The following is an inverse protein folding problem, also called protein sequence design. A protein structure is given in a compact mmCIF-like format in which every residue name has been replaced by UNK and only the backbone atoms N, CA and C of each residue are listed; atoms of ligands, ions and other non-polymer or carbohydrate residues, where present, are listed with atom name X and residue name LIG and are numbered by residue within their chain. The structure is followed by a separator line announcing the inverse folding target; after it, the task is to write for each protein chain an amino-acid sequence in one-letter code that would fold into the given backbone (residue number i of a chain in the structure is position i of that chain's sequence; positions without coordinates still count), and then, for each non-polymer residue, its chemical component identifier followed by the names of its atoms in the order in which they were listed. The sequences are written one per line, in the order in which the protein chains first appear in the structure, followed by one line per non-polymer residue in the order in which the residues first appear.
data_IF_588113229735
#
_entry.id   IF_588113229735
#
_cell.length_a   1.000
_cell.length_b   1.000
_cell.length_c   1.000
_cell.angle_alpha   90.00
_cell.angle_beta   90.00
_cell.angle_gamma   90.00
#
_symmetry.space_group_name_H-M   'P 1'
#
loop_
_entity.id
_entity.type
_entity.pdbx_description
1 polymer ?
#
# COMPACT_ATOMS: atom_id res chain seq x y z
N UNK A 1 -25.14 -23.04 -24.69
CA UNK A 1 -24.40 -23.04 -23.20
C UNK A 1 -22.98 -23.42 -23.50
N UNK A 2 -22.98 -22.67 -24.59
CA UNK A 2 -20.97 -22.50 -24.43
C UNK A 2 -19.99 -21.23 -24.39
N UNK A 3 -20.93 -20.80 -24.43
CA UNK A 3 -20.24 -18.98 -24.38
C UNK A 3 -20.23 -18.38 -23.08
N UNK A 4 -21.50 -19.00 -21.78
CA UNK A 4 -21.09 -18.53 -20.34
C UNK A 4 -19.78 -18.61 -19.87
N UNK A 5 -18.84 -19.98 -20.58
CA UNK A 5 -17.47 -20.31 -19.75
C UNK A 5 -16.61 -19.51 -20.13
N UNK A 6 -17.19 -19.01 -21.40
CA UNK A 6 -15.50 -18.46 -21.76
C UNK A 6 -15.50 -16.91 -20.60
N UNK A 7 -16.95 -16.26 -20.68
CA UNK A 7 -16.91 -15.06 -19.43
C UNK A 7 -16.76 -15.05 -18.02
N UNK A 8 -16.77 -16.82 -17.35
CA UNK A 8 -16.35 -17.36 -16.41
C UNK A 8 -14.66 -17.32 -16.39
N UNK A 9 -13.94 -17.69 -17.19
CA UNK A 9 -12.76 -17.70 -17.33
C UNK A 9 -12.07 -16.34 -17.50
N UNK A 10 -12.76 -15.51 -18.25
CA UNK A 10 -11.86 -14.04 -18.18
C UNK A 10 -12.02 -13.57 -17.00
N UNK A 11 -13.34 -13.61 -15.89
CA UNK A 11 -13.22 -13.37 -14.50
C UNK A 11 -12.50 -13.82 -13.64
N UNK A 12 -12.12 -14.79 -13.82
CA UNK A 12 -11.36 -15.16 -13.20
C UNK A 12 -9.59 -14.86 -13.06
N UNK A 13 -9.18 -14.72 -14.84
CA UNK A 13 -8.31 -14.49 -15.10
C UNK A 13 -7.96 -12.82 -14.65
N UNK A 14 -9.18 -12.01 -14.68
CA UNK A 14 -9.06 -10.72 -14.11
C UNK A 14 -9.03 -10.83 -12.29
N UNK A 15 -9.59 -11.58 -11.64
CA UNK A 15 -9.28 -11.73 -10.31
C UNK A 15 -8.02 -11.83 -9.76
N UNK A 16 -7.53 -13.00 -10.57
CA UNK A 16 -6.19 -13.51 -10.28
C UNK A 16 -5.18 -12.87 -10.91
N UNK A 17 -5.01 -11.56 -11.76
CA UNK A 17 -4.31 -10.49 -11.91
C UNK A 17 -4.58 -9.59 -10.61
N UNK A 18 -5.54 -9.18 -10.17
CA UNK A 18 -6.31 -8.40 -8.60
C UNK A 18 -5.44 -8.76 -7.25
N UNK A 19 -5.61 -10.52 -7.48
CA UNK A 19 -5.34 -11.51 -6.23
C UNK A 19 -3.82 -11.35 -5.89
N UNK A 20 -2.87 -11.46 -7.42
CA UNK A 20 -0.98 -11.57 -7.82
C UNK A 20 -0.44 -10.29 -6.85
N UNK A 21 -1.44 -8.95 -7.17
CA UNK A 21 -1.11 -7.44 -6.66
C UNK A 21 -1.27 -7.82 -5.00
N UNK A 22 -2.10 -7.95 -5.04
CA UNK A 22 -2.61 -7.73 -3.49
C UNK A 22 -1.84 -8.95 -2.57
N UNK A 23 -1.25 -9.80 -3.18
CA UNK A 23 -0.44 -10.90 -2.10
C UNK A 23 1.14 -10.31 -2.23
N UNK A 24 1.33 -9.28 -3.16
CA UNK A 24 2.59 -8.62 -2.92
C UNK A 24 2.79 -7.20 -2.12
N UNK A 25 1.25 -6.86 -1.93
CA UNK A 25 1.10 -5.99 -0.67
C UNK A 25 0.68 -6.36 0.87
N UNK A 26 0.33 -8.10 0.94
CA UNK A 26 0.17 -8.35 1.93
C UNK A 26 1.89 -8.78 2.71
N UNK A 27 2.41 -9.30 1.97
CA UNK A 27 4.03 -9.74 2.50
C UNK A 27 5.24 -8.36 3.04
N UNK A 28 4.59 -6.95 2.31
CA UNK A 28 5.09 -6.11 2.25
C UNK A 28 4.79 -4.78 3.18
N UNK A 29 3.50 -5.04 4.19
CA UNK A 29 2.99 -3.96 4.87
C UNK A 29 2.75 -4.57 6.24
N UNK A 30 4.53 -4.41 6.78
CA UNK A 30 5.09 -4.58 8.09
C UNK A 30 4.02 -3.50 9.28
N UNK A 31 3.05 -4.24 9.86
CA UNK A 31 1.90 -3.57 10.32
C UNK A 31 3.37 -3.10 12.06
N UNK A 32 3.74 -1.62 11.96
CA UNK A 32 4.19 -1.42 13.11
C UNK A 32 3.15 -1.17 13.90
N UNK A 33 2.85 -2.08 14.77
CA UNK A 33 2.16 -1.97 16.16
C UNK A 33 2.66 -0.69 16.97
N UNK A 34 3.25 0.44 16.49
CA UNK A 34 3.75 1.33 17.58
C UNK A 34 3.06 2.42 17.52
N UNK A 35 2.40 2.96 16.70
CA UNK A 35 1.79 4.32 15.65
C UNK A 35 0.53 4.95 16.86
N UNK A 36 0.06 4.07 18.27
CA UNK A 36 -0.88 4.46 18.65
C UNK A 36 -0.44 5.34 19.84
N UNK A 37 0.51 5.64 20.38
CA UNK A 37 1.45 6.20 21.45
C UNK A 37 1.93 7.44 21.24
N UNK A 38 1.09 8.56 20.30
CA UNK A 38 1.45 10.06 19.82
C UNK A 38 0.16 10.44 19.92
N UNK A 39 -0.36 10.86 20.61
CA UNK A 39 -1.47 11.97 21.19
C UNK A 39 -1.46 12.59 22.28
N UNK A 40 -0.29 13.63 22.23
CA UNK A 40 -0.86 15.11 22.98
C UNK A 40 -0.86 14.58 24.03
N UNK A 41 -0.66 15.59 25.21
CA UNK A 41 -0.42 15.73 26.58
C UNK A 41 0.41 14.92 27.74
N UNK A 42 0.89 13.48 27.53
CA UNK A 42 2.02 13.02 28.31
C UNK A 42 3.42 13.29 28.07
N UNK A 43 3.94 13.98 27.25
CA UNK A 43 5.55 14.35 27.21
C UNK A 43 5.62 15.90 28.21
N UNK A 44 4.76 16.51 28.83
CA UNK A 44 5.32 17.86 29.42
C UNK A 44 5.68 17.43 31.01
N UNK A 45 5.00 15.91 31.38
CA UNK A 45 5.21 15.74 33.11
C UNK A 45 6.38 14.25 33.23
N UNK A 46 6.66 13.55 32.51
CA UNK A 46 7.74 12.50 32.33
C UNK A 46 9.52 13.54 31.97
N UNK A 47 9.24 14.67 31.50
CA UNK A 47 10.52 14.90 30.68
C UNK A 47 11.57 15.92 31.92
N UNK A 48 10.56 15.93 33.36
CA UNK A 48 11.13 17.33 34.16
C UNK A 48 11.98 16.28 34.95
N UNK A 49 11.82 15.17 35.43
CA UNK A 49 12.61 13.98 36.50
C UNK A 49 13.86 13.38 35.42
N UNK A 50 14.03 13.29 34.16
CA UNK A 50 14.89 12.55 33.75
C UNK A 50 16.01 13.94 33.27
N UNK A 51 15.99 14.94 33.24
CA UNK A 51 17.35 16.16 33.05
C UNK A 51 17.78 16.08 34.59
N UNK A 52 17.91 15.44 36.29
CA UNK A 52 18.60 15.58 37.04
C UNK A 52 19.42 13.89 36.70
N UNK A 53 20.66 14.01 35.83
CA UNK A 53 21.97 13.27 35.97
C UNK A 53 22.87 13.54 34.88
N UNK A 54 23.92 14.03 35.03
CA UNK A 54 24.60 14.37 33.57
C UNK A 54 24.93 13.31 33.22
N UNK A 55 24.40 12.85 31.88
CA UNK A 55 25.12 11.70 30.95
C UNK A 55 24.52 12.45 29.09
N UNK A 56 25.73 12.44 28.47
CA UNK A 56 25.16 13.29 27.31
C UNK A 56 23.93 12.18 26.27
N UNK A 57 23.74 12.90 25.49
CA UNK A 57 22.31 12.75 24.81
C UNK A 57 23.21 11.21 23.30
N UNK A 58 23.10 10.24 24.49
CA UNK A 58 23.17 9.31 23.39
C UNK A 58 22.76 9.24 21.58
N UNK A 59 24.03 8.91 21.06
CA UNK A 59 23.87 9.09 19.51
C UNK A 59 22.55 7.75 18.54
N UNK A 60 21.86 8.29 18.15
CA UNK A 60 21.12 7.60 17.88
C UNK A 60 21.69 6.46 16.90
N UNK A 61 20.67 5.29 17.58
CA UNK A 61 21.23 3.97 17.05
C UNK A 61 21.39 3.76 15.21
N UNK A 62 21.98 3.40 14.96
CA UNK A 62 22.05 3.08 13.24
C UNK A 62 21.05 1.96 12.94
N UNK A 63 19.57 2.40 12.89
CA UNK A 63 18.51 1.61 12.74
C UNK A 63 17.74 1.93 11.71
N UNK A 64 18.32 1.26 10.33
CA UNK A 64 17.13 1.49 9.19
C UNK A 64 15.65 2.88 9.04
N UNK A 65 16.47 3.51 8.66
CA UNK A 65 15.99 5.00 7.87
C UNK A 65 15.55 4.04 6.71
N UNK A 66 14.35 3.23 6.51
CA UNK A 66 13.93 3.04 5.24
C UNK A 66 13.05 4.21 4.51
N UNK A 67 14.11 4.42 3.65
CA UNK A 67 13.94 5.85 2.77
C UNK A 67 12.80 4.92 1.99
N UNK A 68 11.55 5.85 2.50
CA UNK A 68 10.23 5.97 1.33
C UNK A 68 10.75 6.06 -0.27
N UNK A 69 11.27 5.47 -1.47
CA UNK A 69 11.80 5.66 -2.46
C UNK A 69 11.15 6.79 -2.58
N UNK A 70 12.34 7.55 -2.86
CA UNK A 70 11.60 9.30 -4.38
C UNK A 70 10.83 8.80 -5.05
N UNK A 71 9.55 9.04 -4.74
CA UNK A 71 8.62 8.59 -5.99
C UNK A 71 8.80 9.22 -7.04
N UNK A 72 9.48 10.38 -6.87
CA UNK A 72 9.82 11.44 -8.35
C UNK A 72 10.94 10.70 -9.15
N UNK A 73 11.78 10.07 -8.20
CA UNK A 73 13.01 9.09 -8.83
C UNK A 73 12.55 7.62 -9.42
N UNK A 74 11.26 7.00 -9.06
CA UNK A 74 10.44 6.10 -9.86
C UNK A 74 10.15 6.82 -10.79
N UNK A 75 9.18 7.53 -10.80
CA UNK A 75 8.63 7.58 -12.13
C UNK A 75 9.37 8.49 -13.24
N UNK A 76 10.96 9.29 -12.91
CA UNK A 76 11.91 9.30 -13.55
C UNK A 76 11.81 8.16 -14.66
N UNK A 77 12.56 7.62 -13.81
CA UNK A 77 12.59 5.75 -14.13
C UNK A 77 11.90 4.90 -15.15
N UNK A 78 10.68 5.68 -14.60
CA UNK A 78 9.45 4.96 -15.63
C UNK A 78 9.55 5.54 -16.74
N UNK A 79 9.77 6.98 -16.75
CA UNK A 79 9.06 7.64 -18.05
C UNK A 79 10.31 7.27 -18.91
N UNK A 80 11.66 7.26 -18.69
CA UNK A 80 12.57 6.72 -19.68
C UNK A 80 12.78 5.36 -20.08
N UNK A 81 12.24 4.47 -19.35
CA UNK A 81 12.17 3.30 -20.05
C UNK A 81 10.81 2.78 -20.78
N UNK A 82 9.72 3.94 -20.71
CA UNK A 82 9.04 4.02 -21.66
C UNK A 82 9.31 4.66 -22.38
N UNK A 83 9.89 5.24 -22.57
CA UNK A 83 10.72 6.56 -23.55
C UNK A 83 9.11 7.89 -23.97
N UNK A 84 8.81 8.05 -22.74
CA UNK A 84 7.63 9.16 -22.82
C UNK A 84 7.50 10.16 -23.61
N UNK A 85 6.77 10.80 -24.18
CA UNK A 85 6.76 12.32 -25.02
C UNK A 85 6.37 13.15 -23.56
N UNK A 86 7.13 14.89 -24.06
CA UNK A 86 6.79 15.88 -23.26
C UNK A 86 5.24 15.78 -23.05
N UNK A 87 4.47 15.61 -23.68
CA UNK A 87 3.19 15.61 -23.75
C UNK A 87 2.38 14.25 -22.90
N UNK A 88 2.90 12.86 -23.01
CA UNK A 88 2.40 11.97 -22.31
C UNK A 88 2.68 12.44 -21.23
N UNK A 89 3.94 12.37 -20.46
CA UNK A 89 4.55 12.86 -19.46
C UNK A 89 3.73 13.95 -18.84
N UNK A 90 3.17 14.81 -19.04
CA UNK A 90 2.34 16.17 -18.19
C UNK A 90 1.33 14.89 -18.33
N UNK A 91 0.28 14.35 -19.20
CA UNK A 91 -1.12 13.07 -19.26
C UNK A 91 -0.64 12.66 -17.86
N UNK A 92 0.49 11.87 -17.65
CA UNK A 92 0.77 11.17 -16.90
C UNK A 92 0.89 11.71 -15.26
N UNK A 93 1.34 12.79 -15.51
CA UNK A 93 1.68 13.66 -14.04
C UNK A 93 0.26 13.85 -13.21
N UNK A 94 -0.33 14.25 -14.41
CA UNK A 94 -1.64 14.88 -13.80
C UNK A 94 -2.62 13.37 -13.75
N UNK A 95 -2.50 12.76 -14.44
CA UNK A 95 -3.14 11.18 -14.08
C UNK A 95 -2.71 10.82 -12.69
N UNK A 96 -1.39 10.68 -11.88
CA UNK A 96 -0.70 10.53 -10.65
C UNK A 96 -1.17 11.25 -9.61
N UNK A 97 -1.14 12.33 -9.88
CA UNK A 97 -1.54 13.79 -8.80
C UNK A 97 -3.51 13.34 -8.67
N UNK A 98 -4.26 12.86 -9.56
CA UNK A 98 -5.47 12.80 -9.72
C UNK A 98 -5.35 11.27 -8.54
N UNK A 99 -5.39 10.25 -9.02
CA UNK A 99 -4.82 9.17 -8.43
C UNK A 99 -4.79 9.25 -7.37
N UNK A 100 -3.33 10.30 -6.79
CA UNK A 100 -3.08 9.71 -5.22
C UNK A 100 -3.39 10.84 -4.55
N UNK A 101 -4.36 11.72 -4.99
CA UNK A 101 -5.51 12.31 -4.12
C UNK A 101 -6.86 11.39 -3.97
N UNK A 102 -7.31 11.01 -4.84
CA UNK A 102 -8.55 10.02 -4.54
C UNK A 102 -8.05 8.96 -3.64
N UNK A 103 -6.79 8.47 -3.82
CA UNK A 103 -6.61 7.33 -3.14
C UNK A 103 -6.08 7.76 -2.02
N UNK A 104 -6.03 8.63 -1.13
CA UNK A 104 -5.37 9.15 0.31
C UNK A 104 -7.09 9.28 0.89
N UNK A 105 -7.95 9.46 0.28
CA UNK A 105 -9.34 10.66 0.89
C UNK A 105 -9.73 8.88 0.92
N UNK A 106 -10.13 7.68 0.01
CA UNK A 106 -10.40 6.37 -0.05
C UNK A 106 -10.19 5.51 1.49
N UNK A 107 -8.67 5.86 1.11
CA UNK A 107 -8.01 5.15 2.33
C UNK A 107 -8.20 5.68 3.47
N UNK A 108 -8.42 7.28 3.83
CA UNK A 108 -8.98 7.77 5.15
C UNK A 108 -10.18 7.11 5.95
N UNK A 109 -11.07 7.14 4.57
CA UNK A 109 -12.51 7.03 4.75
C UNK A 109 -13.04 5.25 5.22
N UNK A 110 -12.11 4.35 4.66
CA UNK A 110 -11.69 3.74 4.96
C UNK A 110 -11.34 3.00 6.36
N UNK A 111 -10.33 3.59 6.39
CA UNK A 111 -9.68 3.55 7.87
C UNK A 111 -10.45 4.27 9.07
N UNK A 112 -12.07 5.52 8.80
CA UNK A 112 -12.79 5.81 9.52
C UNK A 112 -14.02 4.98 9.80
N UNK A 113 -14.19 3.93 8.72
CA UNK A 113 -15.39 2.94 8.48
C UNK A 113 -14.64 2.05 9.94
N UNK A 114 -13.59 0.97 9.86
CA UNK A 114 -12.87 0.61 10.37
C UNK A 114 -12.88 0.70 11.99
N UNK A 115 -12.39 2.12 11.66
CA UNK A 115 -12.49 2.36 13.47
C UNK A 115 -13.89 2.79 14.22
N UNK A 116 -14.97 3.31 13.58
CA UNK A 116 -16.18 3.01 13.90
C UNK A 116 -16.50 1.66 14.24
N UNK A 117 -16.56 0.66 13.25
CA UNK A 117 -16.78 -1.00 13.04
C UNK A 117 -15.92 -1.21 14.73
N UNK A 118 -14.92 -1.46 14.73
CA UNK A 118 -14.35 -1.60 16.13
C UNK A 118 -15.01 -0.33 17.18
N UNK A 119 -15.66 0.60 17.71
CA UNK A 119 -16.48 1.34 18.70
C UNK A 119 -17.79 0.53 18.30
N UNK A 120 -18.11 0.34 17.14
CA UNK A 120 -19.53 -0.71 17.64
C UNK A 120 -19.37 -1.69 17.93
N UNK A 121 -18.34 -2.59 18.13
CA UNK A 121 -17.85 -3.80 18.46
C UNK A 121 -17.73 -3.69 20.06
N UNK A 122 -17.04 -3.13 20.26
CA UNK A 122 -16.52 -2.91 22.07
C UNK A 122 -18.06 -2.14 22.39
N UNK A 123 -19.09 -1.92 22.35
CA UNK A 123 -19.90 -0.98 22.30
C UNK A 123 -21.69 -2.61 22.18
N UNK A 124 -21.47 -3.37 21.38
CA UNK A 124 -22.21 -4.65 21.24
C UNK A 124 -23.55 -3.81 20.12
N UNK A 125 -23.53 -2.71 19.67
CA UNK A 125 -24.40 -2.12 18.45
C UNK A 125 -24.41 -3.24 17.41
N UNK A 126 -25.53 -3.67 17.04
CA UNK A 126 -25.78 -4.64 16.15
C UNK A 126 -26.20 -3.77 14.47
N UNK A 127 -26.81 -2.71 15.31
CA UNK A 127 -27.04 -1.38 14.09
C UNK A 127 -25.84 -0.94 13.65
N UNK A 128 -25.31 -0.29 14.57
CA UNK A 128 -23.99 0.46 14.12
C UNK A 128 -22.47 -0.59 13.60
N UNK A 129 -22.73 -1.56 14.14
CA UNK A 129 -21.34 -2.48 13.25
C UNK A 129 -22.28 -3.17 11.66
N UNK A 130 -23.47 -3.10 11.54
CA UNK A 130 -24.18 -3.32 10.35
C UNK A 130 -23.64 -2.27 8.71
N UNK A 131 -23.74 -0.97 9.72
CA UNK A 131 -23.28 0.35 8.96
C UNK A 131 -22.11 0.53 8.90
N UNK A 132 -21.00 0.06 9.90
CA UNK A 132 -19.84 0.33 9.53
C UNK A 132 -18.89 -0.96 8.49
N UNK A 133 -19.68 -1.85 9.02
CA UNK A 133 -19.60 -2.88 7.54
C UNK A 133 -19.89 -2.60 6.32
N UNK A 134 -20.83 -1.85 5.73
CA UNK A 134 -21.57 -1.13 4.15
C UNK A 134 -20.44 -0.26 4.13
N UNK A 135 -20.14 0.82 4.84
CA UNK A 135 -18.94 1.62 4.58
C UNK A 135 -17.93 1.16 4.13
N UNK A 136 -17.31 0.20 5.11
CA UNK A 136 -15.95 -1.11 4.66
C UNK A 136 -15.89 -0.95 3.15
N UNK A 137 -17.35 -2.48 2.94
CA UNK A 137 -17.22 -2.49 1.85
C UNK A 137 -17.68 -1.61 0.39
N UNK A 138 -18.46 -0.74 0.83
CA UNK A 138 -17.85 0.64 -0.22
C UNK A 138 -17.05 1.13 -0.66
N UNK A 139 -16.21 1.60 0.80
CA UNK A 139 -15.01 2.08 1.00
C UNK A 139 -13.76 1.28 -0.34
N UNK A 140 -13.69 -0.40 -0.15
CA UNK A 140 -12.87 -1.37 -0.78
C UNK A 140 -12.94 -1.50 -2.07
N UNK A 141 -15.03 -1.45 -2.58
CA UNK A 141 -15.43 -0.92 -4.20
C UNK A 141 -14.89 -0.11 -4.43
N UNK A 142 -15.21 0.72 -4.02
CA UNK A 142 -14.31 2.50 -5.00
C UNK A 142 -13.51 1.93 -4.68
N UNK A 143 -12.33 1.86 -3.83
CA UNK A 143 -10.37 1.81 -4.27
C UNK A 143 -10.21 0.88 -5.48
N UNK A 144 -11.01 -0.31 -5.68
CA UNK A 144 -11.10 -0.83 -6.72
C UNK A 144 -11.74 -0.51 -8.06
N UNK A 145 -12.32 0.20 -8.04
CA UNK A 145 -12.92 0.87 -8.77
C UNK A 145 -11.64 1.90 -9.14
N UNK A 146 -11.79 2.43 -8.20
CA UNK A 146 -10.60 3.69 -8.77
C UNK A 146 -8.97 2.92 -9.11
N UNK A 147 -8.79 2.02 -8.58
CA UNK A 147 -7.51 1.00 -9.35
C UNK A 147 -7.60 0.49 -11.41
N UNK A 148 -8.95 0.07 -11.31
CA UNK A 148 -9.47 -0.26 -12.61
C UNK A 148 -9.42 0.77 -13.21
N UNK A 149 -10.05 2.07 -13.12
CA UNK A 149 -9.91 3.52 -13.73
C UNK A 149 -8.57 4.14 -13.95
N UNK A 150 -7.58 4.03 -13.22
CA UNK A 150 -6.52 3.94 -13.45
C UNK A 150 -5.58 2.99 -14.28
N UNK A 151 -5.73 2.00 -14.40
CA UNK A 151 -5.03 1.65 -15.14
C UNK A 151 -5.52 1.50 -16.87
N UNK A 152 -6.76 1.56 -16.76
CA UNK A 152 -7.81 2.52 -18.23
C UNK A 152 -6.99 3.74 -18.82
N UNK A 153 -7.01 4.35 -17.76
CA UNK A 153 -6.48 5.93 -18.32
C UNK A 153 -4.60 5.62 -18.52
N UNK A 154 -4.07 5.03 -17.34
CA UNK A 154 -2.81 5.04 -18.00
C UNK A 154 -2.67 4.48 -19.28
N UNK A 155 -3.37 3.01 -19.87
CA UNK A 155 -3.26 2.57 -21.24
C UNK A 155 -3.93 3.14 -22.04
N UNK A 156 -4.48 4.98 -22.35
CA UNK A 156 -5.22 5.26 -22.97
C UNK A 156 -3.95 6.72 -23.62
N UNK A 157 -3.47 6.68 -22.44
CA UNK A 157 -2.41 8.34 -22.48
C UNK A 157 -0.84 7.22 -23.53
N UNK A 158 -0.79 5.95 -22.93
CA UNK A 158 0.67 4.96 -23.28
C UNK A 158 0.10 4.35 -24.90
N UNK A 159 0.94 4.02 -26.01
CA UNK A 159 0.68 3.64 -27.44
C UNK A 159 0.90 2.25 -26.21
N UNK A 160 0.55 1.39 -27.17
CA UNK A 160 0.50 -0.21 -26.95
C UNK A 160 1.98 -1.06 -26.89
N UNK A 161 2.63 -0.45 -27.29
CA UNK A 161 3.98 -0.67 -27.53
C UNK A 161 4.68 -0.21 -26.03
N UNK A 162 4.56 0.51 -25.65
CA UNK A 162 4.83 1.58 -24.69
C UNK A 162 4.12 0.48 -23.34
N UNK A 163 2.80 0.34 -23.52
CA UNK A 163 2.28 -0.44 -22.31
C UNK A 163 2.88 -2.09 -22.53
N UNK A 164 2.99 -2.60 -23.29
CA UNK A 164 4.00 -4.26 -23.52
C UNK A 164 5.22 -3.97 -22.70
N UNK A 165 5.92 -2.84 -23.02
CA UNK A 165 6.99 -2.61 -22.30
C UNK A 165 7.27 -2.51 -20.65
N UNK A 166 6.14 -1.60 -20.40
CA UNK A 166 5.32 -1.46 -18.80
C UNK A 166 5.32 -3.02 -18.16
N UNK A 167 4.64 -3.82 -19.22
CA UNK A 167 4.36 -4.83 -18.42
C UNK A 167 5.83 -6.18 -18.52
N UNK A 168 6.51 -5.75 -19.26
CA UNK A 168 7.83 -6.76 -19.61
C UNK A 168 8.76 -6.26 -18.79
N UNK A 169 8.86 -5.33 -18.42
CA UNK A 169 9.33 -4.56 -17.03
C UNK A 169 8.99 -4.81 -15.76
N UNK A 170 7.67 -4.58 -15.14
CA UNK A 170 6.86 -5.05 -13.86
C UNK A 170 7.61 -6.90 -13.72
N UNK A 171 7.47 -7.14 -15.00
CA UNK A 171 7.43 -9.00 -15.15
C UNK A 171 8.80 -9.49 -14.47
N UNK A 172 9.86 -8.44 -15.24
CA UNK A 172 11.19 -9.07 -14.89
C UNK A 172 11.55 -8.33 -13.06
N UNK A 173 11.11 -7.25 -13.20
CA UNK A 173 11.20 -6.83 -11.65
C UNK A 173 10.77 -7.90 -10.45
N UNK A 174 9.84 -8.39 -10.84
CA UNK A 174 8.78 -9.35 -10.45
C UNK A 174 9.55 -10.51 -9.74
N UNK A 175 10.10 -11.49 -11.03
CA UNK A 175 11.17 -12.55 -11.41
C UNK A 175 12.54 -11.81 -10.51
N UNK A 176 12.74 -10.88 -10.60
CA UNK A 176 14.31 -10.22 -9.73
C UNK A 176 13.92 -11.02 -8.18
N UNK A 177 12.37 -9.93 -8.24
CA UNK A 177 12.95 -9.93 -6.94
C UNK A 177 12.39 -11.57 -6.07
N UNK A 178 11.50 -12.08 -6.72
CA UNK A 178 11.52 -13.63 -6.62
C UNK A 178 12.41 -14.20 -6.19
N UNK A 179 13.21 -14.21 -6.82
CA UNK A 179 14.91 -14.62 -6.90
C UNK A 179 15.56 -14.68 -5.68
N UNK A 180 15.39 -13.26 -5.13
CA UNK A 180 16.14 -12.72 -4.00
C UNK A 180 15.88 -12.99 -2.61
N UNK A 181 14.44 -13.11 -2.71
CA UNK A 181 13.86 -13.46 -1.34
C UNK A 181 14.26 -15.33 -1.37
N UNK A 182 14.74 -15.33 -0.31
CA UNK A 182 15.47 -16.68 0.21
C UNK A 182 14.55 -17.31 0.38
N UNK A 183 14.48 -18.86 -0.19
CA UNK A 183 13.29 -19.39 0.43
C UNK A 183 13.24 -19.64 2.21
N UNK A 184 12.06 -18.88 3.16
CA UNK A 184 12.40 -18.84 4.06
C UNK A 184 12.16 -20.60 4.34
N UNK A 185 13.25 -21.33 4.74
CA UNK A 185 13.24 -22.57 5.13
C UNK A 185 12.19 -22.68 6.24
N UNK A 186 11.30 -23.52 6.08
CA UNK A 186 9.76 -23.96 6.44
C UNK A 186 10.68 -24.90 7.96
N UNK A 187 10.45 -23.99 8.97
CA UNK A 187 11.07 -24.89 10.25
C UNK A 187 12.47 -24.06 10.82
N UNK A 188 12.96 -22.87 10.27
CA UNK A 188 14.05 -22.26 11.49
C UNK A 188 13.42 -21.36 12.50
N UNK A 189 13.60 -21.64 13.63
CA UNK A 189 13.20 -20.55 14.80
C UNK A 189 13.64 -19.45 14.58
N UNK A 190 12.61 -18.84 14.55
CA UNK A 190 12.68 -16.82 14.51
C UNK A 190 13.85 -16.68 15.73
N UNK A 191 15.11 -15.79 15.30
CA UNK A 191 15.94 -15.20 16.52
C UNK A 191 14.88 -14.71 17.76
N UNK A 192 15.21 -15.44 19.21
CA UNK A 192 14.46 -15.10 19.76
C UNK A 192 15.05 -13.11 20.08
N UNK A 193 13.18 -12.45 20.53
CA UNK A 193 13.33 -11.81 20.43
C UNK A 193 14.26 -10.71 21.77
N UNK A 194 15.32 -9.87 21.61
CA UNK A 194 16.16 -9.06 22.41
C UNK A 194 14.93 -9.24 23.39
N UNK A 195 15.21 -9.46 24.63
CA UNK A 195 14.91 -9.44 25.78
C UNK A 195 15.53 -7.72 26.53
N UNK A 196 14.66 -6.81 26.47
CA UNK A 196 14.90 -5.53 27.24
C UNK A 196 14.12 -5.43 28.93
#
# INVERSE_FOLDING_TARGET
MKDTNKFIFASFIILACAVGVFLGSLLGGGTGCCQRMMQDDCCKKMMAECCKKGDAPMPPAPGDMHKHGDKTAHHQMMDSVLQVTPEQKAALDKHRAIMDSTFKTLRTQKKDAEKALKEALDSGDAAKIDEAKKQILAADEALLNQRVDGVSEFNKILTKEQVERFHAFHKERFEKFKKHRHPMEPGKPMPPEPQN
#
